data_IF_680565963068
#
_entry.id   IF_680565963068
#
_cell.length_a   1.000
_cell.length_b   1.000
_cell.length_c   1.000
_cell.angle_alpha   90.00
_cell.angle_beta   90.00
_cell.angle_gamma   90.00
#
_symmetry.space_group_name_H-M   'P 1'
#
loop_
_entity.id
_entity.type
_entity.pdbx_description
1 polymer ?
#
# COMPACT_ATOMS: atom_id res chain seq x y z
N UNK A 1 24.19 -1.81 44.07
CA UNK A 1 22.50 -1.71 44.08
C UNK A 1 21.71 -1.31 43.29
N UNK A 2 22.61 0.34 43.01
CA UNK A 2 21.48 1.39 42.40
C UNK A 2 21.57 0.91 40.77
N UNK A 3 22.23 -0.16 40.24
CA UNK A 3 22.59 -0.64 38.67
C UNK A 3 20.65 -1.61 38.98
N UNK A 4 20.62 -2.33 39.73
CA UNK A 4 20.26 -3.51 39.48
C UNK A 4 18.35 -2.79 39.67
N UNK A 5 18.31 -2.01 40.26
CA UNK A 5 17.15 -0.94 40.85
C UNK A 5 16.93 -0.31 39.36
N UNK A 6 17.84 0.38 38.36
CA UNK A 6 17.61 0.79 37.16
C UNK A 6 17.67 -0.34 36.21
N UNK A 7 18.36 -1.44 35.80
CA UNK A 7 18.26 -2.24 35.31
C UNK A 7 16.24 -2.91 35.61
N UNK A 8 16.07 -3.01 36.69
CA UNK A 8 14.25 -3.74 36.90
C UNK A 8 13.51 -2.82 36.21
N UNK A 9 13.38 -1.18 36.34
CA UNK A 9 12.59 -0.44 35.84
C UNK A 9 13.02 -0.47 34.59
N UNK A 10 14.14 -0.43 33.79
CA UNK A 10 14.24 -0.84 32.09
C UNK A 10 13.52 -2.21 31.72
N UNK A 11 13.26 -3.06 32.57
CA UNK A 11 12.91 -4.04 31.85
C UNK A 11 11.61 -4.17 32.42
N UNK A 12 11.22 -3.47 33.07
CA UNK A 12 9.38 -3.23 33.37
C UNK A 12 8.55 -2.89 32.30
N UNK A 13 9.81 -1.48 32.20
CA UNK A 13 9.30 -0.41 30.99
C UNK A 13 9.16 -0.90 29.41
N UNK A 14 10.28 -1.81 29.03
CA UNK A 14 10.59 -2.55 27.70
C UNK A 14 9.40 -3.44 27.92
N UNK A 15 9.05 -4.21 28.61
CA UNK A 15 8.45 -5.53 28.60
C UNK A 15 6.98 -4.99 28.67
N UNK A 16 6.59 -3.93 29.37
CA UNK A 16 5.17 -3.23 28.84
C UNK A 16 5.28 -2.80 27.74
N UNK A 17 6.20 -1.92 27.07
CA UNK A 17 6.03 -1.18 25.92
C UNK A 17 6.03 -1.63 24.77
N UNK A 18 6.74 -3.06 24.73
CA UNK A 18 7.04 -4.13 23.58
C UNK A 18 5.46 -4.64 23.63
N UNK A 19 4.73 -4.95 24.79
CA UNK A 19 3.27 -6.01 24.30
C UNK A 19 2.26 -4.51 23.97
N UNK A 20 2.49 -3.50 24.77
CA UNK A 20 1.61 -2.00 23.88
C UNK A 20 1.59 -1.77 22.61
N UNK A 21 2.96 -1.59 22.38
CA UNK A 21 3.39 -1.51 20.85
C UNK A 21 2.54 -2.75 20.16
N UNK A 22 3.13 -3.78 20.16
CA UNK A 22 2.34 -5.00 19.29
C UNK A 22 0.80 -5.22 19.32
N UNK A 23 0.56 -4.93 20.22
CA UNK A 23 -1.01 -4.89 20.61
C UNK A 23 -2.04 -3.72 19.71
N UNK A 24 -1.03 -2.63 20.08
CA UNK A 24 -1.66 -1.59 19.36
C UNK A 24 -1.18 -1.45 17.98
N UNK A 25 -0.57 -2.24 17.12
CA UNK A 25 0.04 -1.67 15.70
C UNK A 25 -0.47 -3.37 15.54
N UNK A 26 -0.95 -4.38 16.14
CA UNK A 26 -2.04 -5.47 15.04
C UNK A 26 -3.43 -5.14 14.95
N UNK A 27 -3.97 -4.45 16.08
CA UNK A 27 -5.10 -3.90 16.03
C UNK A 27 -5.24 -2.82 15.05
N UNK A 28 -4.44 -1.48 15.18
CA UNK A 28 -4.20 -0.89 13.62
C UNK A 28 -4.32 -1.54 12.33
N UNK A 29 -3.32 -2.46 12.48
CA UNK A 29 -3.21 -3.18 11.27
C UNK A 29 -4.15 -4.19 10.60
N UNK A 30 -5.01 -4.27 11.49
CA UNK A 30 -6.01 -5.04 10.82
C UNK A 30 -7.71 -4.33 9.98
N UNK A 31 -7.21 -3.20 10.72
CA UNK A 31 -8.38 -2.07 10.18
C UNK A 31 -7.95 -1.86 9.02
N UNK A 32 -6.60 -1.19 8.62
CA UNK A 32 -5.86 -1.51 7.78
C UNK A 32 -5.89 -2.44 6.65
N UNK A 33 -6.27 -3.62 7.33
CA UNK A 33 -5.92 -4.63 6.27
C UNK A 33 -7.40 -4.16 5.93
N UNK A 34 -8.48 -4.35 6.28
CA UNK A 34 -10.28 -4.41 5.71
C UNK A 34 -10.05 -3.21 4.55
N UNK A 35 -9.45 -2.04 4.83
CA UNK A 35 -9.50 -0.85 3.97
C UNK A 35 -9.07 -1.41 2.59
N UNK A 36 -7.81 -2.32 2.73
CA UNK A 36 -6.44 -2.56 1.81
C UNK A 36 -7.52 -3.73 0.54
N UNK A 37 -8.70 -4.57 1.58
CA UNK A 37 -9.25 -5.63 0.59
C UNK A 37 -10.28 -4.95 -0.92
N UNK A 38 -10.53 -3.13 -0.62
CA UNK A 38 -10.78 -2.69 -1.75
C UNK A 38 -9.72 -3.33 -2.95
N UNK A 39 -8.21 -3.25 -2.53
CA UNK A 39 -7.53 -3.51 -3.88
C UNK A 39 -7.75 -4.85 -4.42
N UNK A 40 -7.98 -5.63 -3.86
CA UNK A 40 -8.51 -6.85 -3.62
C UNK A 40 -9.82 -7.17 -4.95
N UNK A 41 -11.01 -6.36 -4.28
CA UNK A 41 -12.64 -6.32 -4.86
C UNK A 41 -12.15 -5.39 -6.11
N UNK A 42 -11.86 -4.05 -5.95
CA UNK A 42 -12.09 -3.14 -6.85
C UNK A 42 -11.24 -3.11 -8.06
N UNK A 43 -9.51 -3.92 -8.07
CA UNK A 43 -8.86 -3.55 -8.54
C UNK A 43 -8.68 -5.52 -8.69
N UNK A 44 -9.33 -6.20 -9.08
CA UNK A 44 -9.25 -7.88 -8.88
C UNK A 44 -7.65 -9.00 -8.70
N UNK A 45 -6.91 -8.06 -7.36
CA UNK A 45 -5.63 -8.29 -7.58
C UNK A 45 -6.02 -9.97 -6.96
N UNK A 46 -4.85 -10.70 -6.63
CA UNK A 46 -4.77 -12.17 -6.45
C UNK A 46 -4.58 -11.64 -4.89
N UNK A 47 -5.28 -12.64 -4.29
CA UNK A 47 -4.73 -12.71 -2.51
C UNK A 47 -3.29 -12.70 -2.25
N UNK A 48 -2.74 -13.26 -2.92
CA UNK A 48 -1.34 -13.45 -2.72
C UNK A 48 -0.60 -11.90 -3.10
N UNK A 49 -0.78 -11.02 -3.34
CA UNK A 49 -0.74 -9.24 -3.47
C UNK A 49 -0.91 -9.00 -2.67
N UNK A 50 -2.38 -8.90 -2.14
CA UNK A 50 -3.30 -8.30 -1.25
C UNK A 50 -2.43 -8.63 0.67
N UNK A 51 -2.11 -9.85 0.84
CA UNK A 51 -1.08 -10.07 2.18
C UNK A 51 0.33 -9.51 1.73
N UNK A 52 0.64 -9.56 1.11
CA UNK A 52 2.11 -9.36 0.95
C UNK A 52 2.22 -7.18 0.72
N UNK A 53 1.17 -6.97 0.00
CA UNK A 53 0.93 -5.65 0.73
C UNK A 53 0.52 -5.10 2.21
N UNK A 54 -0.25 -5.84 2.41
CA UNK A 54 -0.96 -5.43 3.96
C UNK A 54 0.13 -5.91 5.10
N UNK A 55 1.01 -7.02 4.91
CA UNK A 55 2.42 -7.28 5.72
C UNK A 55 3.27 -6.42 5.51
N UNK A 56 3.76 -6.09 4.07
CA UNK A 56 5.08 -4.64 3.43
C UNK A 56 4.18 -3.17 4.61
N UNK A 57 3.31 -2.83 4.68
CA UNK A 57 2.38 -1.85 5.47
C UNK A 57 2.93 -1.82 7.01
N UNK A 58 3.13 -3.00 7.61
CA UNK A 58 2.96 -3.12 9.52
C UNK A 58 4.48 -2.56 9.74
N UNK A 59 5.46 -2.11 9.02
CA UNK A 59 6.70 -1.37 9.83
C UNK A 59 5.93 0.05 9.42
N UNK A 60 5.08 0.74 8.67
CA UNK A 60 4.88 1.73 8.65
C UNK A 60 3.81 2.35 9.81
N UNK A 61 3.19 1.33 10.21
CA UNK A 61 2.28 1.41 11.29
C UNK A 61 2.83 1.28 12.72
N UNK A 62 3.78 0.84 12.71
CA UNK A 62 4.77 0.25 13.95
C UNK A 62 5.68 1.59 14.25
N UNK A 63 6.25 2.35 13.23
CA UNK A 63 6.70 3.65 13.08
C UNK A 63 6.09 4.97 13.73
N UNK A 64 5.07 4.58 13.42
CA UNK A 64 3.94 5.76 13.31
C UNK A 64 3.15 5.56 15.24
N UNK A 65 3.11 4.18 15.49
CA UNK A 65 2.58 4.16 16.92
C UNK A 65 3.22 4.14 18.08
N UNK A 66 4.76 3.84 18.19
CA UNK A 66 5.77 4.01 18.38
C UNK A 66 5.83 5.30 19.42
N UNK A 67 5.88 6.51 19.52
CA UNK A 67 6.30 7.50 20.26
C UNK A 67 5.06 7.32 21.13
N UNK A 68 3.62 7.20 20.56
CA UNK A 68 2.64 7.04 21.96
C UNK A 68 2.69 6.39 22.57
N UNK A 69 2.97 5.03 22.19
CA UNK A 69 3.11 3.71 23.28
C UNK A 69 4.34 3.63 23.94
N UNK A 70 5.06 4.59 23.58
CA UNK A 70 6.33 4.59 24.43
C UNK A 70 5.98 5.69 26.00
N UNK A 71 5.29 6.69 25.44
CA UNK A 71 4.79 7.89 25.49
C UNK A 71 3.62 6.86 26.85
N UNK A 72 2.63 6.55 26.75
CA UNK A 72 1.46 5.78 27.32
C UNK A 72 2.42 4.51 28.55
N UNK A 73 3.43 3.70 28.00
CA UNK A 73 4.20 3.21 28.65
C UNK A 73 5.09 3.42 29.78
N UNK A 74 5.33 4.73 29.80
CA UNK A 74 6.31 4.61 30.53
C UNK A 74 5.76 5.45 31.00
N UNK A 75 4.25 6.62 31.21
CA UNK A 75 3.57 7.16 32.22
C UNK A 75 2.96 5.65 33.11
N UNK A 76 2.95 4.89 32.37
CA UNK A 76 2.11 3.60 33.14
C UNK A 76 3.02 2.84 34.46
N UNK A 77 3.93 2.83 33.62
CA UNK A 77 5.26 2.10 34.89
C UNK A 77 5.51 2.95 35.45
N UNK A 78 5.78 4.28 35.40
CA UNK A 78 6.43 5.46 36.74
C UNK A 78 4.96 5.52 37.22
N UNK A 79 3.76 5.28 37.25
CA UNK A 79 2.53 5.47 38.30
C UNK A 79 2.39 4.37 38.45
N UNK A 80 2.45 3.26 38.21
CA UNK A 80 2.48 1.58 38.60
C UNK A 80 3.59 1.55 39.84
N UNK A 81 4.65 2.11 39.64
CA UNK A 81 5.81 2.24 40.57
C UNK A 81 5.53 2.92 41.85
N UNK A 82 4.77 4.36 41.95
CA UNK A 82 3.82 5.50 42.84
C UNK A 82 3.49 4.62 43.50
N UNK A 83 2.47 3.75 43.12
CA UNK A 83 0.93 3.38 43.96
C UNK A 83 1.84 2.37 44.41
N UNK A 84 2.36 1.44 43.91
CA UNK A 84 3.06 0.23 44.79
C UNK A 84 3.94 0.29 45.92
N UNK A 85 3.98 2.23 45.83
CA UNK A 85 5.48 2.45 46.86
C UNK A 85 7.06 2.28 46.51
N UNK A 86 7.32 1.27 45.30
CA UNK A 86 8.18 1.15 44.88
C UNK A 86 9.03 2.31 44.66
N UNK A 87 8.82 3.22 44.14
CA UNK A 87 9.78 4.27 44.23
C UNK A 87 10.75 4.81 45.81
N UNK A 88 9.90 4.46 46.82
CA UNK A 88 10.33 4.86 48.44
C UNK A 88 11.49 4.14 48.47
N UNK A 89 11.83 2.41 47.67
CA UNK A 89 12.83 1.96 47.85
C UNK A 89 13.99 2.86 46.84
N UNK A 90 13.85 3.34 45.71
CA UNK A 90 14.94 4.05 44.74
C UNK A 90 15.45 5.05 45.80
N UNK A 91 14.61 6.10 46.53
CA UNK A 91 14.91 6.94 47.45
C UNK A 91 15.86 6.12 48.59
N UNK A 92 15.32 5.44 49.16
CA UNK A 92 16.11 4.79 50.70
C UNK A 92 17.72 4.07 50.05
N UNK A 93 17.70 3.86 48.68
CA UNK A 93 18.92 3.28 48.42
C UNK A 93 20.08 4.93 47.57
N UNK A 94 19.40 6.13 48.24
CA UNK A 94 20.33 6.83 47.74
C UNK A 94 20.29 7.51 46.43
N UNK A 95 19.40 6.85 45.33
CA UNK A 95 18.74 7.93 44.13
C UNK A 95 18.11 8.96 44.38
N UNK A 96 18.81 9.54 43.85
CA UNK A 96 17.73 11.35 43.77
C UNK A 96 16.93 11.28 42.42
N UNK A 97 15.94 12.43 42.37
CA UNK A 97 14.62 12.43 41.47
C UNK A 97 15.54 12.92 40.25
N UNK A 98 16.44 13.35 39.94
CA UNK A 98 17.40 13.74 39.03
C UNK A 98 18.08 12.68 38.35
N UNK A 99 18.45 11.74 39.03
CA UNK A 99 19.16 10.44 38.36
C UNK A 99 18.57 9.61 38.08
N UNK A 100 16.72 9.86 38.31
CA UNK A 100 16.01 8.82 37.77
C UNK A 100 15.35 9.92 36.21
N UNK A 101 15.09 11.09 36.44
CA UNK A 101 14.60 11.97 35.27
C UNK A 101 16.00 11.51 34.11
N UNK A 102 17.00 11.39 34.80
CA UNK A 102 18.43 11.59 33.59
C UNK A 102 18.54 10.62 32.99
N UNK A 103 18.30 9.30 33.41
CA UNK A 103 18.08 7.53 33.82
C UNK A 103 16.76 7.68 32.46
N UNK A 104 15.77 8.15 32.27
CA UNK A 104 14.75 7.90 31.56
C UNK A 104 14.76 9.07 30.17
N UNK A 105 15.81 9.79 30.62
CA UNK A 105 15.76 10.68 29.82
C UNK A 105 16.90 10.28 28.33
N UNK A 106 17.94 9.47 28.97
CA UNK A 106 18.73 9.01 27.76
C UNK A 106 17.99 7.58 27.62
N UNK A 107 17.06 7.13 28.07
CA UNK A 107 16.12 5.69 27.69
C UNK A 107 15.36 6.36 26.07
N UNK A 108 14.86 7.71 26.84
CA UNK A 108 13.90 8.16 25.50
C UNK A 108 14.54 8.38 24.34
N UNK A 109 15.87 9.50 24.00
CA UNK A 109 16.95 9.30 23.59
C UNK A 109 17.11 8.18 22.20
N UNK A 110 17.76 6.87 22.89
CA UNK A 110 17.86 5.70 22.62
C UNK A 110 16.66 5.62 21.63
N UNK A 111 15.59 5.71 22.21
CA UNK A 111 14.20 4.90 21.36
C UNK A 111 14.00 5.86 20.52
N UNK A 112 14.18 7.54 20.23
CA UNK A 112 13.87 8.12 18.95
C UNK A 112 14.92 8.09 17.94
N UNK A 113 16.27 7.29 18.21
CA UNK A 113 17.26 6.94 17.25
C UNK A 113 16.29 5.84 16.76
N UNK A 114 16.12 5.42 17.44
CA UNK A 114 15.33 3.64 16.76
C UNK A 114 14.32 4.49 15.99
N UNK A 115 13.41 4.78 16.41
CA UNK A 115 12.56 5.85 15.71
C UNK A 115 13.13 6.22 14.07
N UNK A 116 13.89 7.20 14.31
CA UNK A 116 14.44 7.87 13.06
C UNK A 116 14.91 6.84 12.45
N UNK A 117 15.89 6.01 12.97
CA UNK A 117 16.07 4.47 12.04
C UNK A 117 14.84 4.13 11.33
N UNK A 118 14.24 3.33 12.01
CA UNK A 118 12.94 3.34 11.03
C UNK A 118 12.43 3.75 10.08
N UNK A 119 12.15 5.00 10.91
CA UNK A 119 11.16 6.29 9.66
C UNK A 119 12.36 6.66 8.24
N UNK A 120 13.55 5.90 8.29
CA UNK A 120 14.14 6.86 7.37
C UNK A 120 14.96 5.97 6.86
N UNK A 121 14.81 4.20 6.97
CA UNK A 121 15.24 3.29 6.20
C UNK A 121 13.84 2.19 6.08
N UNK A 122 13.64 1.70 7.15
CA UNK A 122 12.83 0.65 6.99
C UNK A 122 11.52 0.77 6.46
N UNK A 123 10.73 1.86 6.37
CA UNK A 123 9.52 1.90 6.16
C UNK A 123 9.83 2.70 4.86
N UNK A 124 10.70 3.28 4.22
CA UNK A 124 10.60 3.56 2.53
C UNK A 124 11.12 2.34 1.94
N UNK A 125 11.85 1.70 2.43
CA UNK A 125 12.06 0.95 1.68
C UNK A 125 11.06 -0.50 1.45
N UNK A 126 10.48 -0.78 2.48
CA UNK A 126 9.20 -1.73 2.57
C UNK A 126 7.76 -1.10 2.09
N UNK A 127 7.71 -0.06 1.85
CA UNK A 127 6.90 0.85 0.86
C UNK A 127 6.98 0.81 -0.46
N UNK A 128 8.05 0.94 -0.98
CA UNK A 128 8.82 0.83 -2.17
C UNK A 128 8.19 -1.05 -3.17
N UNK A 129 8.59 -1.69 -1.74
CA UNK A 129 8.70 -3.26 -2.05
C UNK A 129 7.26 -3.20 -2.13
N UNK A 130 6.14 -3.03 -1.08
CA UNK A 130 4.66 -2.66 -1.75
C UNK A 130 3.94 -2.48 -2.55
N UNK A 131 4.62 -1.53 -3.21
CA UNK A 131 4.23 -0.98 -4.49
C UNK A 131 4.52 -1.08 -5.84
N UNK A 132 6.23 -2.12 -6.02
CA UNK A 132 6.67 -3.03 -6.60
C UNK A 132 5.65 -4.29 -7.14
N UNK A 133 5.25 -4.43 -5.90
CA UNK A 133 4.31 -5.82 -5.84
C UNK A 133 2.84 -5.21 -6.39
N UNK A 134 2.17 -4.22 -6.13
CA UNK A 134 0.94 -3.82 -6.96
C UNK A 134 1.22 -3.02 -8.34
N UNK A 135 2.68 -2.61 -8.74
CA UNK A 135 2.74 -2.52 -10.06
C UNK A 135 3.10 -3.89 -11.33
N UNK A 136 3.98 -4.88 -10.39
CA UNK A 136 4.24 -6.12 -11.35
C UNK A 136 2.49 -7.03 -11.48
N UNK A 137 2.15 -6.53 -10.41
CA UNK A 137 0.21 -7.76 -10.89
C UNK A 137 -0.24 -6.68 -11.65
N UNK A 138 -0.18 -5.38 -12.01
CA UNK A 138 -1.26 -5.14 -13.00
C UNK A 138 -1.40 -5.62 -14.14
N UNK A 139 -0.26 -6.41 -14.58
CA UNK A 139 0.40 -6.74 -15.85
C UNK A 139 -1.05 -8.21 -15.98
N UNK A 140 -1.45 -8.88 -14.98
CA UNK A 140 -2.14 -9.75 -15.24
C UNK A 140 -3.75 -9.58 -14.79
N UNK A 141 -3.84 -8.41 -14.77
CA UNK A 141 -5.26 -7.43 -13.76
C UNK A 141 -6.25 -7.48 -15.04
N UNK A 142 -5.99 -7.53 -15.68
CA UNK A 142 -7.35 -7.73 -16.90
C UNK A 142 -7.78 -9.09 -17.23
N UNK A 143 -7.07 -9.98 -17.65
CA UNK A 143 -7.38 -11.19 -17.68
C UNK A 143 -8.37 -11.43 -16.57
N UNK A 144 -8.05 -11.36 -15.38
CA UNK A 144 -8.57 -11.77 -14.19
C UNK A 144 -10.11 -11.25 -13.59
N UNK A 145 -10.21 -10.13 -14.22
CA UNK A 145 -11.00 -9.18 -13.86
C UNK A 145 -12.66 -9.02 -14.63
N UNK A 146 -11.76 -9.31 -16.22
CA UNK A 146 -12.86 -9.43 -17.47
C UNK A 146 -14.34 -11.01 -16.79
N UNK A 147 -15.12 -10.58 -15.82
CA UNK A 147 -16.34 -11.06 -15.63
C UNK A 147 -17.14 -11.70 -16.76
N UNK A 148 -16.92 -12.54 -17.33
CA UNK A 148 -18.04 -12.66 -18.32
C UNK A 148 -19.36 -12.25 -17.92
N UNK A 149 -20.10 -12.35 -19.45
CA UNK A 149 -21.71 -11.39 -19.06
C UNK A 149 -22.12 -10.06 -18.21
N UNK A 150 -21.09 -9.66 -18.11
CA UNK A 150 -21.27 -8.14 -17.69
C UNK A 150 -20.09 -7.61 -17.86
N UNK A 151 -20.96 -6.43 -17.86
CA UNK A 151 -20.22 -4.45 -18.23
C UNK A 151 -18.96 -4.49 -17.25
N UNK A 152 -17.72 -4.50 -17.67
CA UNK A 152 -16.51 -4.22 -16.97
C UNK A 152 -16.13 -2.72 -16.77
N UNK A 153 -16.38 -1.66 -16.01
CA UNK A 153 -16.39 -0.32 -15.97
C UNK A 153 -14.99 0.03 -14.84
N UNK A 154 -13.58 -1.15 -15.04
CA UNK A 154 -12.76 -0.98 -13.89
C UNK A 154 -11.57 0.09 -14.08
N UNK A 155 -11.95 0.31 -15.89
CA UNK A 155 -10.63 1.32 -16.54
C UNK A 155 -11.71 2.37 -16.56
N UNK A 156 -10.59 4.08 -15.92
CA UNK A 156 -12.23 5.17 -16.33
C UNK A 156 -11.96 5.31 -17.51
N UNK A 157 -13.39 5.47 -18.01
CA UNK A 157 -13.48 5.66 -19.21
C UNK A 157 -13.30 4.65 -20.35
N UNK A 158 -13.26 3.34 -19.94
CA UNK A 158 -13.35 2.48 -20.54
C UNK A 158 -14.44 1.53 -20.10
N UNK A 159 -15.31 0.68 -21.06
CA UNK A 159 -16.00 -0.31 -20.59
C UNK A 159 -16.22 -1.11 -21.44
N UNK A 160 -15.76 -2.48 -20.73
CA UNK A 160 -15.33 -3.44 -21.68
C UNK A 160 -16.43 -4.91 -20.92
N UNK A 161 -17.16 -5.78 -21.80
CA UNK A 161 -18.19 -6.65 -21.87
C UNK A 161 -17.33 -7.41 -22.70
N UNK A 162 -17.38 -8.67 -22.13
CA UNK A 162 -17.23 -10.06 -23.14
C UNK A 162 -18.54 -11.40 -22.44
N UNK A 163 -18.98 -11.71 -23.84
CA UNK A 163 -19.96 -12.83 -23.56
C UNK A 163 -19.61 -14.22 -23.06
N UNK A 164 -18.37 -14.21 -23.69
CA UNK A 164 -18.05 -16.12 -23.12
C UNK A 164 -16.38 -15.77 -23.07
N UNK A 165 -16.08 -16.49 -22.29
CA UNK A 165 -14.38 -16.91 -22.10
C UNK A 165 -13.80 -18.24 -21.72
N UNK A 166 -13.10 -18.76 -22.43
CA UNK A 166 -12.85 -20.48 -22.76
C UNK A 166 -11.81 -20.23 -21.97
N UNK A 167 -11.51 -21.41 -21.59
CA UNK A 167 -10.29 -22.22 -20.51
C UNK A 167 -9.18 -21.92 -20.55
N UNK A 168 -8.74 -21.52 -21.73
CA UNK A 168 -7.86 -20.89 -22.44
C UNK A 168 -7.11 -19.43 -22.63
N UNK A 169 -7.99 -18.53 -21.95
CA UNK A 169 -8.46 -17.45 -21.97
C UNK A 169 -8.83 -16.23 -22.95
N UNK A 170 -9.38 -17.57 -24.34
CA UNK A 170 -10.11 -16.75 -25.08
C UNK A 170 -11.62 -16.08 -25.22
N UNK A 171 -11.49 -14.69 -25.30
CA UNK A 171 -13.07 -13.96 -25.04
C UNK A 171 -13.62 -14.13 -26.55
N UNK A 172 -14.91 -14.22 -26.16
CA UNK A 172 -15.93 -14.00 -27.68
C UNK A 172 -17.36 -13.11 -27.12
N UNK A 173 -17.31 -12.36 -28.03
CA UNK A 173 -18.41 -11.59 -28.41
C UNK A 173 -18.04 -10.11 -27.38
N UNK A 174 -16.67 -9.61 -27.56
CA UNK A 174 -16.29 -8.55 -27.29
C UNK A 174 -16.71 -7.14 -27.16
N UNK A 175 -17.42 -6.50 -26.64
CA UNK A 175 -17.60 -4.91 -26.46
C UNK A 175 -16.60 -4.21 -25.91
N UNK A 176 -16.09 -3.18 -26.53
CA UNK A 176 -15.20 -2.34 -25.64
C UNK A 176 -15.91 -0.81 -26.28
N UNK A 177 -16.05 0.12 -25.31
CA UNK A 177 -16.51 1.35 -25.34
C UNK A 177 -15.19 2.08 -24.56
N UNK A 178 -14.97 3.35 -25.30
CA UNK A 178 -13.93 4.10 -24.78
C UNK A 178 -14.70 5.51 -24.42
N UNK A 179 -14.81 6.11 -23.90
CA UNK A 179 -14.91 7.70 -23.59
C UNK A 179 -13.96 8.58 -23.74
N UNK A 180 -14.00 9.88 -24.57
CA UNK A 180 -12.72 10.38 -24.32
C UNK A 180 -13.21 11.71 -24.13
N UNK A 181 -14.57 12.12 -24.10
CA UNK A 181 -15.12 13.36 -24.24
C UNK A 181 -16.94 12.94 -23.83
N UNK A 182 -17.42 14.15 -23.91
CA UNK A 182 -19.20 13.66 -23.45
C UNK A 182 -19.76 13.69 -24.76
N UNK A 183 -18.68 14.25 -26.16
CA UNK A 183 -19.08 14.13 -26.69
C UNK A 183 -18.20 12.96 -27.85
N UNK A 184 -17.46 12.44 -27.45
CA UNK A 184 -16.14 11.76 -28.28
C UNK A 184 -15.97 10.52 -27.77
N UNK A 185 -16.59 9.02 -28.12
CA UNK A 185 -16.34 8.05 -28.20
C UNK A 185 -15.92 7.23 -28.88
N UNK A 186 -15.33 6.03 -28.51
CA UNK A 186 -15.17 5.10 -29.62
C UNK A 186 -16.08 3.77 -29.11
N UNK A 187 -16.50 2.68 -30.15
CA UNK A 187 -17.17 1.68 -29.62
C UNK A 187 -16.65 0.43 -30.73
N UNK A 188 -15.95 -0.19 -30.31
CA UNK A 188 -15.50 -1.54 -30.68
C UNK A 188 -15.70 -2.69 -30.64
N UNK A 189 -16.64 -3.29 -31.46
CA UNK A 189 -17.02 -4.97 -31.65
C UNK A 189 -16.39 -5.57 -31.98
N UNK A 190 -15.97 -6.93 -31.38
CA UNK A 190 -15.01 -8.24 -32.11
C UNK A 190 -15.82 -9.81 -31.26
N UNK A 191 -15.88 -10.83 -32.83
CA UNK A 191 -16.06 -11.93 -32.57
C UNK A 191 -15.05 -12.72 -31.49
N UNK A 192 -13.94 -12.27 -31.67
CA UNK A 192 -12.95 -12.75 -30.95
C UNK A 192 -11.63 -12.27 -30.51
N UNK A 193 -11.20 -12.35 -28.98
CA UNK A 193 -9.58 -11.50 -28.58
C UNK A 193 -8.99 -12.39 -27.53
N UNK A 194 -7.95 -12.54 -27.72
CA UNK A 194 -6.75 -13.19 -26.87
C UNK A 194 -6.21 -11.77 -26.24
N UNK A 195 -5.64 -11.61 -24.87
CA UNK A 195 -4.32 -11.13 -24.15
C UNK A 195 -3.03 -11.54 -24.64
N UNK A 196 -2.27 -10.97 -25.15
CA UNK A 196 -0.76 -11.36 -25.67
C UNK A 196 0.00 -10.60 -24.79
N UNK A 197 0.61 -11.09 -24.08
CA UNK A 197 1.86 -10.47 -23.30
C UNK A 197 3.09 -9.98 -24.46
N UNK A 198 3.43 -9.16 -24.27
CA UNK A 198 4.55 -8.44 -25.29
C UNK A 198 5.56 -7.47 -24.68
N UNK A 199 6.87 -8.01 -24.14
CA UNK A 199 7.66 -7.74 -23.16
C UNK A 199 7.11 -7.59 -21.71
N UNK A 200 6.74 -6.07 -21.25
CA UNK A 200 6.20 -6.11 -19.75
C UNK A 200 4.65 -5.86 -20.16
N UNK A 201 4.34 -5.40 -21.31
CA UNK A 201 3.03 -5.31 -21.81
C UNK A 201 1.67 -6.37 -21.93
N UNK A 202 0.74 -6.02 -21.69
CA UNK A 202 -0.12 -6.48 -22.11
C UNK A 202 -1.25 -6.13 -23.10
N UNK A 203 -2.03 -6.66 -24.03
CA UNK A 203 -2.10 -6.06 -25.24
C UNK A 203 -3.62 -7.17 -25.24
N UNK A 204 -4.98 -6.80 -25.80
CA UNK A 204 -5.91 -7.37 -26.00
C UNK A 204 -5.81 -7.00 -27.67
N UNK A 205 -5.98 -8.63 -28.33
CA UNK A 205 -6.09 -8.48 -29.62
C UNK A 205 -7.32 -9.00 -30.32
N UNK A 206 -7.66 -8.31 -31.22
CA UNK A 206 -9.01 -8.80 -31.20
C UNK A 206 -8.93 -8.66 -32.51
N UNK A 207 -10.17 -9.83 -32.84
CA UNK A 207 -10.20 -10.66 -34.63
C UNK A 207 -11.51 -10.25 -35.16
N UNK A 208 -11.76 -9.85 -35.75
CA UNK A 208 -12.65 -10.11 -36.74
C UNK A 208 -14.06 -8.81 -36.16
N UNK A 209 -13.81 -7.79 -36.52
CA UNK A 209 -14.80 -6.91 -35.75
C UNK A 209 -14.93 -5.46 -36.62
N UNK A 210 -15.67 -4.87 -35.97
CA UNK A 210 -15.75 -3.52 -36.33
C UNK A 210 -15.57 -1.99 -35.39
N UNK A 211 -14.92 -1.22 -35.66
CA UNK A 211 -15.15 0.43 -35.07
C UNK A 211 -15.54 1.15 -35.23
N UNK A 212 -16.41 1.93 -34.35
CA UNK A 212 -17.23 2.88 -34.59
C UNK A 212 -16.79 4.17 -33.47
N UNK A 213 -16.21 5.13 -34.54
CA UNK A 213 -16.05 6.16 -34.01
C UNK A 213 -16.85 7.46 -34.20
N UNK A 214 -17.37 8.11 -33.02
CA UNK A 214 -17.82 9.29 -32.84
C UNK A 214 -17.38 10.65 -32.18
N UNK A 215 -16.70 11.48 -33.46
CA UNK A 215 -16.45 12.72 -32.97
C UNK A 215 -17.28 13.84 -33.50
N UNK A 216 -17.38 14.83 -32.39
CA UNK A 216 -18.05 15.81 -32.86
C UNK A 216 -19.77 15.86 -33.97
N UNK A 217 -20.12 14.58 -33.37
CA UNK A 217 -21.33 14.11 -34.13
C UNK A 217 -20.91 13.22 -35.81
N UNK A 218 -20.08 13.42 -36.13
CA UNK A 218 -19.08 12.68 -37.40
C UNK A 218 -19.22 11.42 -36.78
N UNK A 219 -19.78 10.67 -37.53
CA UNK A 219 -19.53 8.61 -37.37
C UNK A 219 -18.90 7.88 -38.28
N UNK A 220 -18.00 7.95 -37.95
CA UNK A 220 -16.42 6.59 -38.91
C UNK A 220 -16.69 5.65 -38.30
N UNK A 221 -17.13 4.18 -39.25
CA UNK A 221 -16.94 2.55 -39.05
C UNK A 221 -15.97 2.26 -40.03
N UNK A 222 -15.10 1.27 -39.01
CA UNK A 222 -14.12 1.09 -39.69
C UNK A 222 -14.32 -0.83 -39.84
N UNK A 223 -14.06 -1.49 -40.26
CA UNK A 223 -14.23 -2.85 -39.96
C UNK A 223 -12.69 -3.34 -40.29
N UNK A 224 -12.16 -4.11 -39.51
CA UNK A 224 -10.94 -4.89 -39.21
C UNK A 224 -10.82 -6.44 -39.36
N UNK A 225 -9.94 -7.66 -39.71
CA UNK A 225 -9.71 -8.45 -39.62
C UNK A 225 -9.11 -8.42 -37.86
N UNK A 226 -8.70 -7.87 -37.98
CA UNK A 226 -7.26 -7.94 -36.81
C UNK A 226 -6.80 -6.37 -36.21
N UNK A 227 -7.04 -6.21 -35.20
CA UNK A 227 -6.66 -4.58 -34.71
C UNK A 227 -6.27 -5.16 -32.85
N UNK A 228 -5.12 -4.44 -32.69
CA UNK A 228 -4.48 -4.33 -31.50
C UNK A 228 -4.75 -3.18 -30.54
N UNK A 229 -5.42 -3.63 -29.75
CA UNK A 229 -6.25 -2.66 -28.16
C UNK A 229 -4.93 -2.67 -27.30
N UNK A 230 -4.51 -1.88 -27.10
CA UNK A 230 -3.40 -1.36 -26.07
C UNK A 230 -3.91 -0.46 -24.80
N UNK A 231 -4.07 -1.28 -23.56
CA UNK A 231 -4.15 -1.21 -22.68
C UNK A 231 -3.51 -0.33 -21.60
N UNK A 232 -1.95 0.11 -22.49
CA UNK A 232 -1.52 0.99 -21.40
C UNK A 232 -1.75 1.98 -20.88
N UNK A 233 -2.48 2.98 -22.18
CA UNK A 233 -2.72 4.38 -22.69
C UNK A 233 -4.01 4.33 -21.27
N UNK A 234 -4.24 3.62 -20.88
CA UNK A 234 -5.86 3.58 -19.81
C UNK A 234 -4.86 3.64 -18.37
N UNK A 235 -4.53 4.25 -17.64
CA UNK A 235 -4.33 4.37 -16.31
C UNK A 235 -5.51 4.09 -15.20
N UNK A 236 -5.15 2.68 -14.84
CA UNK A 236 -5.68 2.83 -13.93
C UNK A 236 -5.81 3.31 -12.77
N UNK A 237 -6.76 3.90 -11.81
CA UNK A 237 -6.32 4.92 -10.58
C UNK A 237 -5.00 4.48 -9.15
N UNK A 238 -4.57 3.05 -9.98
CA UNK A 238 -3.09 2.55 -8.88
C UNK A 238 -1.89 3.43 -9.21
N UNK A 239 -2.00 4.53 -9.12
CA UNK A 239 -1.18 5.16 -8.36
C UNK A 239 0.31 5.15 -9.36
N UNK A 240 0.61 5.77 -10.59
CA UNK A 240 1.54 5.52 -11.35
C UNK A 240 2.75 6.72 -10.68
N UNK A 241 1.95 7.71 -9.74
CA UNK A 241 2.91 8.46 -9.49
C UNK A 241 4.03 7.96 -7.88
N UNK A 242 5.20 7.92 -7.53
CA UNK A 242 5.48 8.02 -6.53
C UNK A 242 5.52 8.65 -5.23
N UNK A 243 4.56 8.59 -4.54
CA UNK A 243 4.13 9.34 -3.29
C UNK A 243 5.49 9.83 -2.89
N UNK A 244 5.89 11.53 -2.23
CA UNK A 244 7.00 11.71 -1.46
C UNK A 244 7.30 10.58 -0.43
N UNK A 245 6.13 10.36 0.22
CA UNK A 245 6.74 9.31 1.59
C UNK A 245 7.34 7.99 1.04
N UNK A 246 7.32 7.82 0.02
CA UNK A 246 8.03 6.12 -0.99
C UNK A 246 9.34 6.51 -1.55
N UNK A 247 9.83 8.23 -1.48
CA UNK A 247 10.88 8.50 -1.83
C UNK A 247 11.93 7.62 -0.45
N UNK A 248 13.26 7.82 -0.43
CA UNK A 248 14.43 7.11 0.59
C UNK A 248 14.96 8.77 0.43
N UNK A 249 15.02 8.68 1.98
CA UNK A 249 15.37 10.42 2.10
C UNK A 249 16.55 10.39 1.35
N UNK A 250 17.63 9.60 0.90
CA UNK A 250 18.65 9.97 0.55
C UNK A 250 18.46 11.05 -1.43
N UNK A 251 17.01 10.02 -1.77
CA UNK A 251 16.39 10.60 -3.06
C UNK A 251 15.85 12.27 -2.97
N UNK A 252 15.22 12.30 -1.86
CA UNK A 252 14.71 13.49 -0.85
C UNK A 252 15.96 14.46 -0.82
N UNK A 253 16.87 14.14 -0.16
CA UNK A 253 18.14 15.13 -0.10
C UNK A 253 18.69 15.39 -1.53
N UNK A 254 18.73 14.14 -2.62
CA UNK A 254 19.12 14.63 -3.79
C UNK A 254 18.40 15.82 -4.85
N UNK A 255 17.07 15.27 -4.41
CA UNK A 255 15.81 16.10 -5.55
C UNK A 255 16.07 17.82 -4.86
N UNK A 256 16.38 17.71 -3.72
CA UNK A 256 16.28 19.13 -3.10
C UNK A 256 17.38 20.04 -3.37
N UNK A 257 18.40 19.18 -3.65
CA UNK A 257 19.63 19.78 -3.91
C UNK A 257 19.85 19.89 -5.26
N UNK A 258 19.30 19.83 -6.01
CA UNK A 258 19.02 19.55 -7.41
C UNK A 258 18.18 21.19 -7.63
N UNK A 259 17.23 21.23 -6.94
CA UNK A 259 16.32 22.50 -7.31
C UNK A 259 16.30 23.83 -6.42
N UNK A 260 17.86 23.97 -5.74
CA UNK A 260 18.78 24.80 -5.03
C UNK A 260 19.90 25.11 -6.37
#
# INVERSE_FOLDING_TARGET
>A
MKKLLFRKLLIDCLTFFLITLLSASVIIWVFQAVNFLDIMIEDGRSYKVYINYSLLNFPKIVSKVLPFTFFFSFFYVITRYEINNELIIFWNFGVNKLQLINFLFIFSIFLTLIQIALSTFVVPTTQDLARSFLRSSSVNFLESFLKQKKFNDTIKGVTIYSGAKDDDGNLFNIYIKKEESLNNFQITYAKKGNFIKKKDNQILVLYEGETINVINDRITNFRFSKSDFNLQNFETNATTYVKTQELSTKKLLTCYLRLN
#
